data_IF_726155058421
#
_entry.id   IF_726155058421
#
_cell.length_a   1.000
_cell.length_b   1.000
_cell.length_c   1.000
_cell.angle_alpha   90.00
_cell.angle_beta   90.00
_cell.angle_gamma   90.00
#
_symmetry.space_group_name_H-M   'P 1'
#
loop_
_entity.id
_entity.type
_entity.pdbx_description
1 polymer ?
#
# COMPACT_ATOMS: atom_id res chain seq x y z
N UNK A 1 -19.65 -72.95 -67.68
CA UNK A 1 -19.54 -71.95 -68.54
C UNK A 1 -20.31 -71.23 -67.31
N UNK A 2 -19.93 -69.93 -67.33
CA UNK A 2 -20.34 -68.72 -66.95
C UNK A 2 -19.90 -68.00 -65.49
N UNK A 3 -18.54 -66.44 -66.26
CA UNK A 3 -19.15 -64.94 -65.79
C UNK A 3 -18.25 -65.41 -64.43
N UNK A 4 -16.98 -64.23 -64.64
CA UNK A 4 -16.61 -63.48 -63.14
C UNK A 4 -17.48 -62.49 -62.72
N UNK A 5 -17.63 -62.18 -61.55
CA UNK A 5 -18.25 -60.66 -61.03
C UNK A 5 -16.83 -60.24 -60.78
N UNK A 6 -17.04 -58.81 -61.13
CA UNK A 6 -15.66 -57.83 -60.57
C UNK A 6 -16.34 -57.31 -59.18
N UNK A 7 -15.54 -56.95 -58.56
CA UNK A 7 -16.04 -56.34 -57.18
C UNK A 7 -14.87 -55.50 -57.19
N UNK A 8 -15.25 -53.94 -56.82
CA UNK A 8 -15.27 -52.65 -57.09
C UNK A 8 -14.39 -52.62 -55.99
N UNK A 9 -13.48 -51.43 -55.71
CA UNK A 9 -12.94 -51.23 -54.40
C UNK A 9 -13.78 -50.18 -53.72
N UNK A 10 -14.70 -50.17 -52.39
CA UNK A 10 -14.76 -49.05 -51.58
C UNK A 10 -14.12 -48.42 -51.16
N UNK A 11 -13.64 -47.20 -51.82
CA UNK A 11 -13.07 -46.09 -51.05
C UNK A 11 -13.16 -45.84 -49.59
N UNK A 12 -12.69 -45.83 -48.86
CA UNK A 12 -13.17 -45.70 -47.45
C UNK A 12 -12.59 -44.01 -47.56
N UNK A 13 -13.95 -43.09 -47.45
CA UNK A 13 -13.36 -41.64 -47.27
C UNK A 13 -13.19 -41.16 -45.81
N UNK A 14 -11.75 -41.22 -45.18
CA UNK A 14 -11.88 -40.82 -43.78
C UNK A 14 -11.87 -39.21 -43.67
N UNK A 15 -13.20 -38.80 -42.79
CA UNK A 15 -13.38 -37.63 -42.43
C UNK A 15 -12.89 -37.02 -41.54
N UNK A 16 -12.14 -36.61 -42.08
CA UNK A 16 -11.26 -35.10 -40.80
C UNK A 16 -11.63 -34.17 -40.40
N UNK A 17 -12.54 -34.42 -39.07
CA UNK A 17 -12.94 -33.86 -38.10
C UNK A 17 -11.97 -32.68 -37.90
N UNK A 18 -11.55 -31.63 -38.23
CA UNK A 18 -10.75 -30.51 -37.46
C UNK A 18 -11.66 -30.20 -36.67
N UNK A 19 -11.40 -30.56 -35.24
CA UNK A 19 -11.85 -29.71 -34.06
C UNK A 19 -11.28 -28.07 -33.99
N UNK A 20 -11.55 -27.03 -34.46
CA UNK A 20 -11.09 -26.08 -34.45
C UNK A 20 -11.06 -25.53 -32.98
N UNK A 21 -10.29 -25.78 -32.21
CA UNK A 21 -9.87 -25.22 -30.81
C UNK A 21 -9.83 -23.53 -31.08
N UNK A 22 -11.68 -23.19 -31.10
CA UNK A 22 -11.39 -20.96 -30.73
C UNK A 22 -11.16 -21.50 -29.18
N UNK A 23 -9.57 -21.19 -28.90
CA UNK A 23 -8.85 -20.51 -27.52
C UNK A 23 -9.46 -19.06 -28.08
N UNK A 24 -10.67 -19.03 -26.71
CA UNK A 24 -10.86 -17.69 -26.70
C UNK A 24 -9.91 -17.33 -25.72
N UNK A 25 -8.78 -16.20 -26.41
CA UNK A 25 -8.05 -15.18 -25.61
C UNK A 25 -8.93 -14.47 -24.40
N UNK A 26 -9.21 -15.26 -23.25
CA UNK A 26 -9.71 -14.10 -22.36
C UNK A 26 -8.63 -13.25 -21.93
N UNK A 27 -9.17 -11.83 -22.08
CA UNK A 27 -8.49 -10.38 -22.02
C UNK A 27 -7.67 -10.78 -20.72
N UNK A 28 -6.62 -10.55 -20.94
CA UNK A 28 -5.50 -10.47 -19.48
C UNK A 28 -5.73 -9.25 -18.64
N UNK A 29 -5.87 -10.32 -17.47
CA UNK A 29 -5.97 -9.31 -16.54
C UNK A 29 -5.11 -8.28 -16.07
N UNK A 30 -5.36 -6.69 -15.04
CA UNK A 30 -4.56 -6.24 -14.73
C UNK A 30 -2.87 -6.72 -14.10
N UNK A 31 -3.58 -7.33 -13.44
CA UNK A 31 -2.46 -8.13 -12.93
C UNK A 31 -1.30 -8.85 -13.67
N UNK A 32 -1.83 -9.66 -14.49
CA UNK A 32 -0.45 -10.26 -15.28
C UNK A 32 -0.04 -9.67 -15.97
N UNK A 33 -0.60 -8.37 -16.67
CA UNK A 33 0.20 -7.40 -17.60
C UNK A 33 1.15 -6.64 -16.34
N UNK A 34 0.80 -5.87 -15.21
CA UNK A 34 2.03 -5.39 -14.25
C UNK A 34 2.71 -6.78 -13.70
N UNK A 35 2.32 -8.20 -13.48
CA UNK A 35 3.48 -8.97 -13.06
C UNK A 35 4.23 -9.56 -14.47
N UNK A 36 4.05 -9.19 -15.56
CA UNK A 36 4.92 -9.57 -16.79
C UNK A 36 5.92 -8.19 -16.69
N UNK A 37 5.58 -7.07 -16.43
CA UNK A 37 6.09 -5.54 -16.30
C UNK A 37 6.90 -5.62 -15.34
N UNK A 38 7.28 -6.67 -13.89
CA UNK A 38 7.94 -6.41 -12.80
C UNK A 38 7.45 -5.34 -12.21
N UNK A 39 5.81 -4.75 -11.85
CA UNK A 39 5.14 -3.85 -11.04
C UNK A 39 3.94 -4.78 -10.29
N UNK A 40 3.56 -3.94 -9.20
CA UNK A 40 2.24 -4.05 -8.37
C UNK A 40 1.55 -3.04 -9.18
N UNK A 41 0.04 -3.67 -9.33
CA UNK A 41 -1.14 -2.95 -9.40
C UNK A 41 -2.10 -3.53 -8.12
N UNK A 42 -2.81 -2.36 -7.50
CA UNK A 42 -3.50 -2.57 -6.90
C UNK A 42 -4.47 -1.29 -6.49
N UNK A 43 -5.42 -1.86 -5.16
CA UNK A 43 -6.39 -0.64 -5.21
C UNK A 43 -6.77 -0.94 -3.69
N UNK A 44 -7.21 0.39 -2.84
CA UNK A 44 -7.89 0.02 -1.48
C UNK A 44 -9.22 -0.71 -1.45
N UNK A 45 -9.04 -1.12 -0.27
CA UNK A 45 -10.62 -2.20 0.09
C UNK A 45 -10.70 -2.34 1.07
N UNK A 46 -12.23 -2.15 1.47
CA UNK A 46 -12.66 -2.38 2.57
C UNK A 46 -13.12 -3.45 3.23
N UNK A 47 -13.27 -4.13 4.05
CA UNK A 47 -13.54 -5.15 4.61
C UNK A 47 -15.38 -5.86 4.26
N UNK A 48 -16.26 -4.63 4.36
CA UNK A 48 -17.45 -5.20 4.21
C UNK A 48 -17.59 -5.39 2.68
N UNK A 49 -16.85 -4.68 1.76
CA UNK A 49 -17.04 -5.29 -0.10
C UNK A 49 -16.91 -6.80 -0.44
N UNK A 50 -15.98 -6.97 0.38
CA UNK A 50 -15.23 -8.68 0.13
C UNK A 50 -16.56 -9.66 0.16
N UNK A 51 -17.54 -9.40 1.36
CA UNK A 51 -18.99 -10.29 0.83
C UNK A 51 -19.88 -10.07 -0.58
N UNK A 52 -19.85 -9.13 -1.39
CA UNK A 52 -19.98 -8.70 -2.43
C UNK A 52 -19.18 -9.93 -3.31
N UNK A 53 -19.90 -10.68 -4.12
CA UNK A 53 -19.42 -11.62 -5.09
C UNK A 53 -18.90 -11.14 -6.13
N UNK A 54 -19.25 -10.01 -7.10
CA UNK A 54 -18.80 -9.31 -8.38
C UNK A 54 -17.76 -8.87 -7.96
N UNK A 55 -17.66 -7.83 -6.72
CA UNK A 55 -16.65 -7.18 -6.53
C UNK A 55 -15.21 -7.95 -5.88
N UNK A 56 -15.14 -9.13 -5.14
CA UNK A 56 -14.50 -9.86 -4.83
C UNK A 56 -13.82 -10.51 -5.94
N UNK A 57 -14.50 -11.19 -7.20
CA UNK A 57 -14.34 -11.76 -8.07
C UNK A 57 -13.45 -10.56 -9.05
N UNK A 58 -13.80 -9.86 -9.06
CA UNK A 58 -13.33 -8.68 -9.65
C UNK A 58 -11.68 -8.42 -9.18
N UNK A 59 -11.90 -7.95 -7.54
CA UNK A 59 -10.49 -7.60 -7.49
C UNK A 59 -9.51 -8.96 -7.15
N UNK A 60 -10.05 -10.11 -7.09
CA UNK A 60 -9.30 -11.28 -7.13
C UNK A 60 -8.52 -11.47 -8.66
N UNK A 61 -9.10 -10.89 -9.43
CA UNK A 61 -8.57 -11.24 -11.20
C UNK A 61 -8.20 -10.31 -11.49
N UNK A 62 -8.05 -8.93 -11.26
CA UNK A 62 -7.28 -7.82 -11.26
C UNK A 62 -6.42 -7.34 -10.63
N UNK A 63 -6.00 -6.99 -9.90
CA UNK A 63 -5.24 -6.75 -8.25
C UNK A 63 -4.18 -7.94 -8.06
N UNK A 64 -3.19 -7.75 -7.80
CA UNK A 64 -1.75 -8.29 -7.18
C UNK A 64 -1.99 -7.63 -5.83
N UNK A 65 -1.97 -6.54 -5.63
CA UNK A 65 -1.73 -5.44 -4.28
C UNK A 65 -3.42 -5.17 -3.77
N UNK A 66 -3.21 -5.23 -2.15
CA UNK A 66 -4.66 -4.39 -2.09
C UNK A 66 -4.02 -3.33 -0.43
N UNK A 67 -4.91 -2.72 -0.25
CA UNK A 67 -4.29 -1.59 0.74
C UNK A 67 -5.76 -1.77 1.62
N UNK A 68 -5.82 -1.70 2.91
CA UNK A 68 -6.79 -1.31 3.94
C UNK A 68 -7.35 0.47 3.89
N UNK A 69 -8.41 0.43 2.93
CA UNK A 69 -8.21 1.61 3.12
C UNK A 69 -9.15 2.20 4.37
N UNK A 70 -9.46 2.02 5.40
CA UNK A 70 -9.54 2.12 6.94
C UNK A 70 -9.27 1.00 8.26
N UNK A 71 -9.15 0.03 7.56
CA UNK A 71 -9.12 -1.12 8.28
C UNK A 71 -8.11 -1.21 8.61
N UNK A 72 -6.88 -0.65 8.83
CA UNK A 72 -5.74 -0.54 9.67
C UNK A 72 -5.23 0.84 9.98
N UNK A 73 -6.63 1.55 10.07
CA UNK A 73 -6.06 3.38 10.58
C UNK A 73 -6.33 2.76 12.25
N UNK A 74 -5.78 3.28 13.24
CA UNK A 74 -5.91 3.88 14.63
C UNK A 74 -7.12 3.90 15.21
N UNK A 75 -7.75 4.12 14.83
CA UNK A 75 -9.29 4.34 15.46
C UNK A 75 -9.60 3.09 15.54
N UNK A 76 -9.65 2.24 14.06
CA UNK A 76 -10.12 0.52 14.23
C UNK A 76 -9.19 0.15 14.83
N UNK A 77 -7.99 0.11 14.72
CA UNK A 77 -6.86 -0.57 15.49
C UNK A 77 -6.86 -0.79 17.07
N UNK A 78 -7.13 0.14 17.71
CA UNK A 78 -7.28 0.71 18.77
C UNK A 78 -8.62 1.95 18.89
N UNK A 79 -9.48 0.93 19.42
CA UNK A 79 -10.60 1.77 19.74
C UNK A 79 -10.32 2.46 21.27
N UNK A 80 -10.22 1.99 22.24
CA UNK A 80 -9.40 1.88 23.72
C UNK A 80 -8.02 1.95 23.63
N UNK A 81 -8.04 2.70 25.01
CA UNK A 81 -6.38 2.26 25.54
C UNK A 81 -6.17 1.49 25.56
N UNK A 82 -6.38 0.02 26.35
CA UNK A 82 -6.00 -1.06 25.93
C UNK A 82 -6.31 -2.16 25.39
N UNK A 83 -7.26 -2.37 24.41
CA UNK A 83 -7.66 -2.90 23.58
C UNK A 83 -6.66 -2.96 21.95
N UNK A 84 -6.53 -3.81 21.15
CA UNK A 84 -6.32 -3.46 19.67
C UNK A 84 -7.54 -4.42 19.10
N UNK A 85 -8.03 -3.81 18.13
CA UNK A 85 -9.01 -5.37 17.34
C UNK A 85 -8.28 -5.01 16.06
N UNK A 86 -7.55 -6.48 15.52
CA UNK A 86 -6.83 -6.68 13.82
C UNK A 86 -8.11 -7.42 12.94
N UNK A 87 -9.47 -7.74 13.94
CA UNK A 87 -10.56 -8.26 12.82
C UNK A 87 -10.74 -8.29 11.40
N UNK A 88 -10.83 -6.70 11.75
CA UNK A 88 -11.02 -6.39 9.84
C UNK A 88 -9.64 -6.11 9.09
N UNK A 89 -8.81 -6.20 10.18
CA UNK A 89 -7.45 -6.28 8.89
C UNK A 89 -6.90 -7.56 8.40
N UNK A 90 -7.26 -8.30 9.54
CA UNK A 90 -7.20 -9.84 9.07
C UNK A 90 -8.12 -9.91 8.05
N UNK A 91 -9.32 -10.23 8.00
CA UNK A 91 -9.91 -10.00 7.02
C UNK A 91 -9.23 -9.69 5.68
N UNK A 92 -8.51 -8.72 5.48
CA UNK A 92 -8.17 -7.94 4.25
C UNK A 92 -7.43 -8.93 4.08
N UNK A 93 -6.34 -9.24 4.79
CA UNK A 93 -4.92 -10.08 4.71
C UNK A 93 -5.76 -11.68 4.55
N UNK A 94 -6.73 -12.20 4.84
CA UNK A 94 -6.63 -13.64 4.49
C UNK A 94 -7.34 -13.47 3.31
N UNK A 95 -7.49 -12.60 2.73
CA UNK A 95 -8.48 -12.45 1.21
C UNK A 95 -7.15 -12.17 0.07
N UNK A 96 -5.94 -11.66 0.92
CA UNK A 96 -4.81 -11.37 0.26
C UNK A 96 -4.10 -12.14 0.24
N UNK A 97 -3.99 -13.32 1.09
CA UNK A 97 -3.53 -14.72 1.05
C UNK A 97 -4.30 -15.55 -0.22
N UNK A 98 -5.73 -15.68 -0.15
CA UNK A 98 -6.05 -16.69 -0.89
C UNK A 98 -5.86 -16.31 -2.22
N UNK A 99 -5.49 -15.30 -2.11
CA UNK A 99 -5.29 -14.43 -4.32
C UNK A 99 -4.16 -13.94 -4.20
N UNK A 100 -3.09 -14.68 -3.53
CA UNK A 100 -1.84 -14.44 -4.10
C UNK A 100 -1.22 -12.77 -4.09
N UNK A 101 -2.08 -11.85 -3.26
CA UNK A 101 -1.49 -10.49 -3.31
C UNK A 101 -0.76 -10.02 -1.60
N UNK A 102 0.13 -8.85 -2.77
CA UNK A 102 0.91 -8.04 -1.39
C UNK A 102 -0.05 -7.63 -0.72
N UNK A 103 0.05 -7.10 0.59
CA UNK A 103 -0.68 -5.99 1.23
C UNK A 103 0.31 -4.89 1.68
N UNK A 104 -0.22 -3.37 1.10
CA UNK A 104 0.58 -2.39 1.74
C UNK A 104 -0.58 -1.94 2.93
N UNK A 105 -0.09 -1.98 4.00
CA UNK A 105 -0.18 -1.49 5.20
C UNK A 105 -0.58 0.42 5.10
N UNK A 106 -2.08 0.58 5.65
CA UNK A 106 -2.13 2.00 5.82
C UNK A 106 -2.92 2.53 6.82
N UNK A 107 -2.53 3.10 7.81
CA UNK A 107 -1.33 4.05 8.16
C UNK A 107 -1.17 3.90 9.83
N UNK A 108 0.31 3.61 9.80
CA UNK A 108 0.66 3.38 11.40
C UNK A 108 0.34 4.69 12.28
N UNK A 109 0.57 5.73 11.63
CA UNK A 109 0.69 7.11 12.31
C UNK A 109 -0.21 8.15 10.93
N UNK A 110 -1.83 8.53 11.51
CA UNK A 110 -1.77 9.70 10.91
C UNK A 110 -3.28 10.98 11.58
N UNK A 111 -2.78 11.97 11.44
CA UNK A 111 -3.30 12.97 12.86
C UNK A 111 -4.41 13.00 12.85
N UNK A 112 -5.09 12.40 11.30
CA UNK A 112 -6.88 12.55 10.98
C UNK A 112 -7.24 11.27 12.05
N UNK A 113 -6.91 10.30 12.01
CA UNK A 113 -7.24 8.94 12.82
C UNK A 113 -7.24 8.41 14.81
N UNK A 114 -6.94 9.24 14.96
CA UNK A 114 -6.46 9.20 16.13
C UNK A 114 -7.95 9.28 16.76
N UNK A 115 -8.40 7.83 17.58
CA UNK A 115 -9.12 8.03 18.88
C UNK A 115 -9.74 8.87 19.86
N UNK A 116 -10.85 8.92 20.05
CA UNK A 116 -11.54 10.23 20.62
C UNK A 116 -10.78 10.10 22.56
N UNK A 117 -10.68 8.26 22.85
CA UNK A 117 -10.16 8.71 24.15
C UNK A 117 -8.67 9.00 24.17
N UNK A 118 -7.57 8.93 23.22
CA UNK A 118 -6.87 9.77 23.11
C UNK A 118 -6.67 10.90 23.17
N UNK A 119 -7.63 12.00 22.06
CA UNK A 119 -7.43 13.27 21.98
C UNK A 119 -8.42 14.00 23.14
N UNK A 120 -9.04 13.53 23.60
CA UNK A 120 -10.32 14.03 24.76
C UNK A 120 -9.38 14.19 25.84
N UNK A 121 -7.78 13.56 26.07
CA UNK A 121 -7.15 13.72 27.44
C UNK A 121 -5.61 14.67 27.39
N UNK A 122 -4.81 14.97 28.34
CA UNK A 122 -3.89 15.39 28.14
C UNK A 122 -2.46 14.56 28.78
N UNK A 123 -1.89 14.02 28.38
CA UNK A 123 -0.28 13.44 28.38
C UNK A 123 0.56 14.10 28.48
N UNK A 124 1.77 13.51 29.47
CA UNK A 124 3.04 14.02 29.18
C UNK A 124 4.08 13.89 28.07
N UNK A 125 4.93 14.26 27.58
CA UNK A 125 5.83 13.56 26.67
C UNK A 125 5.91 12.30 26.85
N UNK A 126 6.58 11.73 27.60
CA UNK A 126 6.93 10.56 27.94
C UNK A 126 5.69 9.51 27.81
N UNK A 127 4.67 9.79 28.17
CA UNK A 127 3.16 8.71 28.09
C UNK A 127 2.87 8.71 26.48
N UNK A 128 2.85 10.10 26.01
CA UNK A 128 3.22 10.35 23.94
C UNK A 128 3.63 8.92 23.72
N UNK A 129 4.82 9.16 23.74
CA UNK A 129 6.00 8.69 23.24
C UNK A 129 5.72 7.01 23.53
N UNK A 130 5.66 6.97 24.39
CA UNK A 130 4.88 5.30 25.20
C UNK A 130 3.68 4.45 24.52
N UNK A 131 2.71 5.52 24.51
CA UNK A 131 1.72 4.98 23.23
C UNK A 131 1.72 5.43 22.29
N UNK A 132 2.57 6.07 21.20
CA UNK A 132 2.56 5.77 19.62
C UNK A 132 3.58 4.47 19.84
N UNK A 133 5.13 4.55 20.32
CA UNK A 133 5.60 3.10 20.45
C UNK A 133 4.90 2.14 20.20
N UNK A 134 3.90 1.96 21.29
CA UNK A 134 3.23 0.86 21.61
C UNK A 134 1.96 0.02 20.73
N UNK A 135 1.62 1.64 20.11
CA UNK A 135 0.96 1.37 18.83
C UNK A 135 1.54 0.74 17.44
N UNK A 136 2.68 1.49 17.48
CA UNK A 136 3.42 0.94 16.04
C UNK A 136 4.03 -0.27 16.38
N UNK A 137 4.52 -0.61 17.48
CA UNK A 137 5.45 -1.97 17.61
C UNK A 137 3.78 -3.43 17.58
N UNK A 138 2.76 -2.57 18.02
CA UNK A 138 2.07 -3.83 18.84
C UNK A 138 1.59 -4.11 16.39
N UNK A 139 0.81 -3.23 16.24
CA UNK A 139 0.20 -3.38 14.29
C UNK A 139 1.26 -3.75 14.09
N UNK A 140 2.60 -3.04 13.59
CA UNK A 140 3.31 -3.55 12.75
C UNK A 140 4.40 -5.00 13.42
N UNK A 141 4.09 -5.16 14.20
CA UNK A 141 4.45 -6.38 14.72
C UNK A 141 3.30 -7.61 14.83
N UNK A 142 1.89 -7.42 14.95
CA UNK A 142 0.96 -8.54 14.43
C UNK A 142 1.01 -8.44 13.26
N UNK A 143 1.02 -7.95 12.12
CA UNK A 143 1.21 -8.05 10.79
C UNK A 143 2.17 -8.41 10.15
N UNK A 144 3.49 -8.51 11.23
CA UNK A 144 4.91 -9.01 10.26
C UNK A 144 4.76 -9.82 9.59
N UNK A 145 5.70 -9.61 8.55
CA UNK A 145 5.83 -10.78 6.86
C UNK A 145 4.29 -11.01 6.58
N UNK A 146 3.69 -10.67 6.95
CA UNK A 146 2.48 -10.47 5.82
C UNK A 146 2.11 -8.90 4.94
N UNK A 147 2.33 -7.98 5.68
CA UNK A 147 2.34 -6.66 4.90
C UNK A 147 3.82 -6.70 4.56
N UNK A 148 3.95 -6.20 3.39
CA UNK A 148 5.09 -5.84 2.65
C UNK A 148 5.72 -4.69 2.63
N UNK A 149 4.81 -3.38 2.61
CA UNK A 149 4.96 -2.18 2.97
C UNK A 149 4.04 -1.59 3.75
N UNK A 150 4.69 -0.51 4.64
CA UNK A 150 3.75 0.07 5.51
C UNK A 150 3.85 1.96 5.32
N UNK A 151 2.85 2.56 4.99
CA UNK A 151 2.88 3.60 5.16
C UNK A 151 3.08 4.01 6.76
N UNK A 152 4.23 4.36 7.26
CA UNK A 152 4.33 4.67 8.46
C UNK A 152 3.95 5.78 9.34
N UNK A 153 4.10 6.62 7.98
CA UNK A 153 3.56 7.98 8.55
C UNK A 153 2.80 8.56 7.10
N UNK A 154 1.40 9.44 7.16
CA UNK A 154 0.65 9.96 6.34
C UNK A 154 0.38 11.36 6.47
N UNK A 155 1.04 12.23 5.70
CA UNK A 155 0.70 13.63 5.58
C UNK A 155 0.76 14.45 6.79
N UNK A 156 1.70 14.31 7.12
CA UNK A 156 2.76 15.05 8.17
C UNK A 156 3.13 16.36 7.26
N UNK A 157 3.64 17.20 6.48
CA UNK A 157 3.67 17.76 6.01
C UNK A 157 2.61 18.98 5.25
N UNK A 158 2.79 20.22 5.26
CA UNK A 158 1.52 21.33 5.16
C UNK A 158 1.95 21.64 3.47
N UNK A 159 1.25 22.06 2.80
CA UNK A 159 1.46 22.95 1.37
C UNK A 159 2.73 23.77 1.42
N UNK A 160 3.23 24.35 2.63
CA UNK A 160 4.41 25.13 2.68
C UNK A 160 5.71 24.02 2.62
N UNK A 161 5.92 22.73 3.14
CA UNK A 161 6.55 22.33 3.67
C UNK A 161 7.13 22.21 5.40
N UNK A 162 5.93 22.67 6.11
CA UNK A 162 6.58 22.77 7.23
C UNK A 162 5.41 21.85 8.31
N UNK A 163 5.86 20.92 8.79
CA UNK A 163 5.61 19.57 9.62
C UNK A 163 4.27 20.55 10.05
N UNK A 164 3.39 19.85 9.99
CA UNK A 164 2.08 19.88 10.46
C UNK A 164 1.55 19.68 11.71
N UNK A 165 0.65 20.94 12.36
CA UNK A 165 0.22 21.08 13.83
C UNK A 165 -0.23 19.66 13.87
N UNK A 166 -0.26 18.90 14.91
CA UNK A 166 -0.81 17.84 15.10
C UNK A 166 -0.78 17.27 16.67
N UNK A 167 -1.78 16.11 17.39
CA UNK A 167 -1.55 15.71 18.54
C UNK A 167 -0.42 15.10 19.32
N UNK A 168 0.33 14.67 17.92
CA UNK A 168 2.19 14.41 18.23
C UNK A 168 3.29 15.03 18.07
N UNK A 169 3.11 16.56 17.54
CA UNK A 169 3.69 17.25 17.39
C UNK A 169 3.59 18.90 18.30
N UNK A 170 2.61 18.95 18.72
CA UNK A 170 2.22 20.10 19.55
C UNK A 170 2.32 19.82 20.85
N UNK A 171 3.05 20.74 21.55
CA UNK A 171 2.58 20.60 23.25
C UNK A 171 1.43 19.82 23.43
N UNK A 172 2.17 18.75 24.69
CA UNK A 172 2.96 18.54 25.02
C UNK A 172 4.32 17.77 23.84
N UNK A 173 3.64 17.43 22.57
CA UNK A 173 4.21 16.84 21.53
C UNK A 173 5.02 16.44 21.51
N UNK A 174 5.32 14.88 20.89
CA UNK A 174 7.08 14.32 21.05
C UNK A 174 7.91 14.55 19.77
N UNK A 175 7.34 15.52 18.64
CA UNK A 175 7.75 16.57 18.08
C UNK A 175 8.10 17.36 18.64
N UNK A 176 9.44 17.84 18.97
CA UNK A 176 9.97 19.26 19.38
C UNK A 176 9.47 20.47 18.39
N UNK A 177 8.26 21.03 18.74
CA UNK A 177 7.54 22.10 18.03
C UNK A 177 8.37 22.96 17.11
N UNK A 178 8.20 23.25 16.01
CA UNK A 178 8.52 24.04 15.45
C UNK A 178 9.72 23.97 14.15
N UNK A 179 10.65 23.11 14.69
CA UNK A 179 11.76 22.58 13.92
C UNK A 179 12.14 21.58 13.08
N UNK A 180 11.72 19.98 13.88
CA UNK A 180 12.43 18.82 14.03
C UNK A 180 11.28 17.79 13.15
N UNK A 181 11.66 17.02 12.33
CA UNK A 181 11.33 15.99 12.11
C UNK A 181 11.17 14.58 12.66
N UNK A 182 11.97 15.12 13.89
CA UNK A 182 12.30 13.87 14.73
C UNK A 182 11.26 12.67 15.25
N UNK A 183 9.98 13.36 15.13
CA UNK A 183 9.06 12.50 15.93
C UNK A 183 8.60 11.11 14.46
N UNK A 184 8.68 11.85 13.28
CA UNK A 184 8.60 10.84 11.97
C UNK A 184 9.84 10.36 12.09
N UNK A 185 11.10 10.80 11.98
CA UNK A 185 12.25 9.55 12.02
C UNK A 185 12.14 8.72 13.11
N UNK A 186 11.57 8.75 14.24
CA UNK A 186 11.14 7.55 15.50
C UNK A 186 9.92 6.97 14.90
N UNK A 187 9.36 6.99 14.46
CA UNK A 187 8.29 6.39 14.32
C UNK A 187 9.07 5.15 13.06
N UNK A 188 9.69 5.77 12.07
CA UNK A 188 10.28 4.95 11.09
C UNK A 188 11.13 4.02 12.04
N UNK A 189 11.78 4.31 12.76
CA UNK A 189 12.66 3.25 14.06
C UNK A 189 12.33 2.52 14.49
N UNK A 190 11.49 3.33 14.98
CA UNK A 190 9.81 1.84 15.72
C UNK A 190 9.15 0.57 14.74
N UNK A 191 8.93 1.67 13.17
CA UNK A 191 8.56 0.31 12.38
C UNK A 191 9.65 -0.22 11.98
N UNK A 192 10.68 -0.17 12.01
CA UNK A 192 11.82 -1.19 11.27
C UNK A 192 12.10 -1.87 12.45
N UNK A 193 12.00 -1.63 13.91
CA UNK A 193 12.34 -2.75 14.83
C UNK A 193 11.46 -3.32 14.88
N UNK A 194 10.16 -3.62 14.77
CA UNK A 194 8.72 -4.43 15.17
C UNK A 194 8.79 -5.54 13.47
N UNK A 195 9.09 -4.51 12.62
CA UNK A 195 9.29 -5.62 11.63
C UNK A 195 10.08 -5.04 10.76
N UNK A 196 11.53 -5.61 10.41
CA UNK A 196 12.79 -5.09 9.86
C UNK A 196 12.66 -5.73 8.25
N UNK A 197 12.12 -6.48 8.13
CA UNK A 197 11.31 -7.06 6.61
C UNK A 197 10.83 -5.97 5.76
N UNK A 198 9.29 -5.35 6.44
CA UNK A 198 8.89 -4.48 6.04
C UNK A 198 9.42 -3.56 4.97
N UNK A 199 8.86 -2.83 3.69
CA UNK A 199 9.26 -1.87 3.20
C UNK A 199 8.82 -0.14 3.80
N UNK A 200 9.17 0.53 4.27
CA UNK A 200 8.67 1.69 5.15
C UNK A 200 8.85 3.29 4.20
N UNK A 201 7.31 3.58 4.22
CA UNK A 201 6.90 4.58 3.53
C UNK A 201 6.81 5.61 4.33
N UNK A 202 6.98 6.91 3.63
CA UNK A 202 6.41 7.95 4.03
C UNK A 202 5.28 8.23 3.11
N UNK A 203 4.22 9.11 3.07
CA UNK A 203 2.50 8.84 2.13
C UNK A 203 2.61 10.68 2.02
N UNK A 204 2.07 11.01 1.03
CA UNK A 204 1.64 12.23 1.08
C UNK A 204 0.68 12.77 -0.26
N UNK A 205 -0.13 13.34 -0.29
CA UNK A 205 -0.93 14.03 -1.46
C UNK A 205 -0.64 15.74 -1.34
N UNK A 206 -1.07 16.40 -2.78
CA UNK A 206 -0.04 17.72 -2.91
C UNK A 206 1.60 17.85 -3.22
N UNK A 207 2.12 16.50 -3.44
CA UNK A 207 3.67 16.54 -3.18
C UNK A 207 4.07 15.73 -4.44
N UNK A 208 3.05 15.50 -5.94
CA UNK A 208 2.82 14.95 -6.61
C UNK A 208 4.08 15.19 -7.82
N UNK A 209 4.24 16.79 -8.11
CA UNK A 209 5.09 17.66 -8.51
C UNK A 209 6.32 18.39 -7.56
N UNK A 210 7.20 18.82 -8.11
CA UNK A 210 8.55 19.79 -7.45
C UNK A 210 7.62 21.22 -7.30
N UNK A 211 7.43 21.44 -5.79
CA UNK A 211 6.95 22.49 -5.12
C UNK A 211 7.61 22.52 -3.47
N UNK A 212 6.83 23.16 -2.81
CA UNK A 212 7.76 23.22 -1.00
C UNK A 212 7.50 22.10 -0.11
N UNK A 213 6.21 21.62 -0.49
CA UNK A 213 5.90 20.46 0.20
C UNK A 213 6.97 19.40 -0.53
N UNK A 214 7.16 19.14 -1.51
CA UNK A 214 7.97 17.68 -1.77
C UNK A 214 9.37 18.25 -2.34
N UNK A 215 9.41 19.45 -1.67
CA UNK A 215 11.13 19.95 -1.41
C UNK A 215 11.29 19.68 0.36
N UNK A 216 10.47 19.19 0.89
CA UNK A 216 10.55 19.38 2.35
C UNK A 216 10.47 17.97 2.22
N UNK A 217 9.87 17.15 2.14
CA UNK A 217 10.24 15.60 1.72
C UNK A 217 11.35 15.12 1.07
N UNK A 218 12.03 15.92 -0.14
CA UNK A 218 12.96 15.83 -0.54
C UNK A 218 14.48 15.93 0.24
N UNK A 219 14.25 16.87 1.06
CA UNK A 219 15.13 17.47 2.46
C UNK A 219 15.37 16.52 3.19
N UNK A 220 14.07 15.89 3.81
CA UNK A 220 14.07 14.90 4.37
C UNK A 220 14.20 13.50 4.53
N UNK A 221 14.54 13.22 3.73
CA UNK A 221 14.78 12.04 2.54
C UNK A 221 16.44 11.37 2.40
N UNK A 222 16.38 13.13 2.45
CA UNK A 222 17.73 13.15 1.67
C UNK A 222 18.76 13.07 3.51
N UNK A 223 18.56 13.43 4.52
CA UNK A 223 18.70 13.71 5.61
C UNK A 223 18.56 12.37 6.66
N UNK A 224 17.76 11.53 6.15
CA UNK A 224 17.17 10.18 6.48
C UNK A 224 18.08 9.21 5.93
N UNK A 225 18.54 9.64 5.04
CA UNK A 225 19.43 8.68 4.12
C UNK A 225 21.03 8.61 4.60
N UNK A 226 21.05 9.93 5.31
CA UNK A 226 22.66 10.66 5.43
C UNK A 226 23.21 10.09 6.52
N UNK A 227 22.11 10.13 8.05
CA UNK A 227 22.04 9.57 9.05
C UNK A 227 21.43 8.09 9.21
N UNK A 228 21.52 7.04 8.42
CA UNK A 228 20.92 5.98 8.21
C UNK A 228 19.82 5.74 8.81
N UNK A 229 18.20 6.62 8.63
CA UNK A 229 17.07 6.15 9.26
C UNK A 229 16.33 5.35 8.55
N UNK A 230 15.89 4.53 8.93
CA UNK A 230 15.33 3.32 8.16
C UNK A 230 14.05 3.93 6.98
N UNK A 231 14.66 4.12 5.46
CA UNK A 231 13.07 4.54 4.77
C UNK A 231 13.17 4.21 3.77
N UNK A 232 12.46 3.49 3.12
CA UNK A 232 12.73 2.90 1.88
C UNK A 232 12.07 3.63 0.51
N UNK A 233 11.12 4.16 0.91
CA UNK A 233 9.81 5.11 -0.33
C UNK A 233 9.20 6.38 -0.02
N UNK A 234 8.65 6.89 -0.97
CA UNK A 234 7.64 8.18 -0.72
C UNK A 234 6.95 7.32 -1.75
N UNK A 235 5.44 7.39 -0.95
CA UNK A 235 3.95 7.18 -1.55
C UNK A 235 3.70 8.55 -2.20
N UNK A 236 3.49 9.08 -3.57
CA UNK A 236 2.42 9.58 -4.08
C UNK A 236 1.21 9.82 -4.32
N UNK A 237 0.18 10.26 -3.21
CA UNK A 237 -1.18 9.57 -3.16
C UNK A 237 -2.04 9.45 -4.72
N UNK A 238 -1.51 10.46 -5.07
CA UNK A 238 -1.62 11.00 -6.95
C UNK A 238 -3.16 11.13 -7.09
N UNK A 239 -3.67 12.25 -5.76
CA UNK A 239 -5.49 12.29 -5.94
C UNK A 239 -5.09 14.19 -6.95
N UNK A 240 -5.23 13.80 -8.20
CA UNK A 240 -4.99 14.45 -9.41
C UNK A 240 -6.33 15.17 -10.10
N UNK A 241 -6.08 15.81 -10.85
CA UNK A 241 -7.18 16.29 -11.38
C UNK A 241 -7.47 15.55 -13.35
N UNK A 242 -7.87 15.67 -14.48
CA UNK A 242 -8.31 14.98 -15.23
C UNK A 242 -6.87 15.38 -16.62
N UNK A 243 -6.28 16.46 -15.71
CA UNK A 243 -5.14 16.74 -17.12
C UNK A 243 -3.50 16.92 -15.71
N UNK A 244 -3.43 15.99 -15.32
CA UNK A 244 -1.80 15.67 -14.51
C UNK A 244 -0.99 16.92 -15.27
N UNK A 245 -0.02 17.12 -14.42
CA UNK A 245 1.74 17.56 -14.89
C UNK A 245 2.29 16.24 -14.76
N UNK A 246 1.88 15.21 -16.13
CA UNK A 246 2.82 14.28 -15.90
C UNK A 246 4.50 14.41 -15.75
N UNK A 247 5.06 15.11 -17.20
CA UNK A 247 6.28 15.84 -17.06
C UNK A 247 6.86 16.45 -15.29
N UNK A 248 6.23 17.25 -15.02
CA UNK A 248 6.36 17.33 -13.39
C UNK A 248 6.43 16.59 -12.40
N UNK A 249 5.28 15.60 -12.52
CA UNK A 249 5.73 14.13 -11.80
C UNK A 249 6.81 13.44 -12.10
N UNK A 250 7.16 13.20 -13.59
CA UNK A 250 8.55 12.28 -13.55
C UNK A 250 9.78 12.90 -12.97
N UNK A 251 9.49 14.26 -13.38
CA UNK A 251 10.84 14.72 -12.58
C UNK A 251 10.76 14.82 -11.21
N UNK A 252 9.84 14.71 -10.38
CA UNK A 252 9.67 14.73 -8.76
C UNK A 252 10.18 13.08 -8.40
N UNK A 253 9.27 12.13 -9.27
CA UNK A 253 9.70 11.12 -9.21
C UNK A 253 11.14 10.78 -9.30
N UNK A 254 12.03 10.88 -10.67
CA UNK A 254 13.32 11.17 -10.62
C UNK A 254 14.61 11.25 -9.88
N UNK A 255 13.84 12.77 -8.98
CA UNK A 255 14.81 13.08 -7.74
C UNK A 255 14.48 12.25 -6.61
N UNK A 256 13.43 11.77 -6.28
CA UNK A 256 13.34 10.92 -4.86
C UNK A 256 13.82 9.70 -5.27
N UNK A 257 14.04 9.02 -6.27
CA UNK A 257 14.15 8.08 -7.08
C UNK A 257 16.07 7.63 -7.02
N UNK A 258 16.62 8.65 -7.46
CA UNK A 258 18.18 9.22 -7.14
C UNK A 258 18.55 9.61 -5.60
N UNK A 259 17.89 9.34 -4.73
CA UNK A 259 18.32 9.15 -2.94
C UNK A 259 17.93 8.03 -2.98
N UNK A 260 18.20 7.37 -3.49
CA UNK A 260 18.28 5.56 -3.26
C UNK A 260 17.02 5.20 -2.55
N UNK A 261 15.71 5.95 -2.43
CA UNK A 261 14.33 5.26 -2.24
C UNK A 261 13.32 4.84 -3.41
N UNK A 262 12.44 4.17 -3.08
CA UNK A 262 11.25 3.83 -3.94
C UNK A 262 10.23 4.97 -3.83
N UNK A 263 9.42 5.04 -5.11
CA UNK A 263 8.42 5.46 -5.29
C UNK A 263 7.11 4.92 -5.99
#
# INVERSE_FOLDING_TARGET
>A
MDSPFMRTPRRLRLLLVCVSLTASCLAQSLREQADALGFLVGTAVRPYALAEQQYSATLGREFNMIEAEDAMKWWVLRPDQSTFDFRQGDQIIGFAETHRMKVRGHTLVWGWTNPPWLTSQTFTVEQLAHILHEHITRVAGHYRGKVFAWDVLNEGFDENGKVKPSFWYDQPGIGFAGKSTAYIEQTFRWAHEADPDALLFYNDGGAETVNAKSDALYAMVKDFKSRSVPIDGIGLQMHTDLHPDIPGIEANIARFTALGVQV
#
